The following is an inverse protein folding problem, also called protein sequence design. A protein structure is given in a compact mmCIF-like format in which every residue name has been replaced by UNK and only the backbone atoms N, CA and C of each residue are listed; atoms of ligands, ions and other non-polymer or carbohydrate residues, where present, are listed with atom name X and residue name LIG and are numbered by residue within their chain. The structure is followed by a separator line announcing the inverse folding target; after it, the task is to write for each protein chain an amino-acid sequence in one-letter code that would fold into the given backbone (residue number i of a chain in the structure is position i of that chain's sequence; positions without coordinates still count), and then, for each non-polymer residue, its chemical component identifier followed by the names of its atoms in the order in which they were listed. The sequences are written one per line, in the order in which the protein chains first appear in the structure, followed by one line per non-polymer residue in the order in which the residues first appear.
data_IF_845273385619
#
_entry.id   IF_845273385619
#
_cell.length_a   1.000
_cell.length_b   1.000
_cell.length_c   1.000
_cell.angle_alpha   90.00
_cell.angle_beta   90.00
_cell.angle_gamma   90.00
#
_symmetry.space_group_name_H-M   'P 1'
#
loop_
_entity.id
_entity.type
_entity.pdbx_description
1 polymer ?
#
# COMPACT_ATOMS: atom_id res chain seq x y z
N UNK A 1 -1.56 13.35 20.29
CA UNK A 1 -2.15 13.72 19.08
C UNK A 1 -1.12 13.77 17.84
N UNK A 2 -0.31 14.38 17.99
CA UNK A 2 0.70 15.62 16.97
C UNK A 2 1.24 13.84 16.29
N UNK A 3 1.68 13.30 17.38
CA UNK A 3 2.77 11.77 16.66
C UNK A 3 2.54 11.05 15.26
N UNK A 4 0.77 10.67 15.98
CA UNK A 4 -0.11 9.83 15.10
C UNK A 4 -0.20 10.15 13.53
N UNK A 5 -0.43 11.77 13.26
CA UNK A 5 -0.58 12.10 12.20
C UNK A 5 0.76 12.24 11.45
N UNK A 6 1.73 12.54 11.89
CA UNK A 6 3.22 12.40 11.23
C UNK A 6 3.69 10.82 11.24
N UNK A 7 3.28 10.16 11.96
CA UNK A 7 3.68 8.68 11.21
C UNK A 7 2.61 8.05 10.38
N UNK A 8 1.56 8.34 10.32
CA UNK A 8 0.43 8.54 9.64
C UNK A 8 1.23 9.40 7.92
N UNK A 9 1.30 10.29 7.89
CA UNK A 9 2.03 11.36 7.25
C UNK A 9 3.44 10.50 6.46
N UNK A 10 4.38 9.93 7.50
CA UNK A 10 5.50 9.36 6.98
C UNK A 10 4.87 7.61 5.86
N UNK A 11 4.41 7.41 6.89
CA UNK A 11 3.97 5.88 6.51
C UNK A 11 3.29 6.17 4.64
N UNK A 12 2.71 6.91 4.68
CA UNK A 12 1.79 7.81 3.18
C UNK A 12 2.81 7.90 2.10
N UNK A 13 3.76 8.80 2.44
CA UNK A 13 5.02 9.40 1.84
C UNK A 13 5.99 7.59 1.36
N UNK A 14 5.96 7.57 2.53
CA UNK A 14 6.87 5.88 2.12
C UNK A 14 6.18 5.32 1.32
N UNK A 15 4.73 4.94 1.24
CA UNK A 15 3.90 3.93 0.16
C UNK A 15 3.99 4.53 -1.59
N UNK A 16 3.97 5.63 -1.32
CA UNK A 16 3.94 6.44 -2.65
C UNK A 16 4.97 6.41 -3.21
N UNK A 17 6.47 6.99 -2.74
CA UNK A 17 7.61 6.65 -3.25
C UNK A 17 7.71 5.21 -3.26
N UNK A 18 7.48 4.29 -2.51
CA UNK A 18 7.40 2.75 -2.87
C UNK A 18 7.17 2.46 -4.44
N UNK A 19 5.64 2.58 -4.51
CA UNK A 19 5.16 3.14 -5.92
C UNK A 19 5.74 3.57 -6.90
N UNK A 20 5.78 4.76 -6.60
CA UNK A 20 6.92 5.41 -7.69
C UNK A 20 8.33 5.06 -8.40
N UNK A 21 9.06 4.21 -7.15
CA UNK A 21 10.17 3.87 -7.47
C UNK A 21 9.94 2.63 -8.31
N UNK A 22 9.01 1.53 -8.31
CA UNK A 22 9.00 0.56 -8.59
C UNK A 22 8.29 0.65 -10.11
N UNK A 23 7.16 1.40 -10.44
CA UNK A 23 6.56 2.08 -11.48
C UNK A 23 7.92 1.91 -12.13
N UNK A 24 9.40 2.80 -11.69
CA UNK A 24 10.47 3.81 -12.87
C UNK A 24 11.38 2.14 -12.74
N UNK A 25 11.39 0.99 -12.15
CA UNK A 25 12.44 0.22 -12.03
C UNK A 25 11.38 -1.25 -12.82
N UNK A 26 10.32 -1.16 -13.37
CA UNK A 26 9.18 -1.99 -13.86
C UNK A 26 9.62 -1.24 -15.31
N UNK A 27 9.34 0.04 -15.13
CA UNK A 27 9.52 0.31 -16.67
C UNK A 27 7.73 0.67 -17.33
N UNK A 28 7.07 -0.21 -16.58
CA UNK A 28 5.36 -0.26 -16.92
C UNK A 28 4.72 1.59 -16.60
N UNK A 29 3.78 1.89 -17.43
CA UNK A 29 2.72 2.38 -17.12
C UNK A 29 1.39 2.12 -17.48
N UNK A 30 1.21 1.96 -16.34
CA UNK A 30 -0.36 1.16 -16.57
C UNK A 30 -1.71 2.17 -17.55
N UNK A 31 -1.43 3.73 -17.38
CA UNK A 31 -1.87 4.27 -17.52
C UNK A 31 -1.95 4.20 -19.96
N UNK A 32 -0.84 4.15 -20.13
CA UNK A 32 -0.54 3.14 -21.42
C UNK A 32 -1.28 2.34 -21.98
N UNK A 33 -1.92 2.20 -22.90
CA UNK A 33 -2.31 0.77 -23.59
C UNK A 33 -1.56 0.66 -25.51
N UNK A 34 -0.76 -0.16 -25.44
CA UNK A 34 0.01 -0.54 -26.93
C UNK A 34 -0.80 -1.92 -27.28
N UNK A 35 -1.72 -2.51 -27.08
CA UNK A 35 -2.28 -3.68 -27.77
C UNK A 35 -1.83 -4.83 -26.17
N UNK A 36 -1.69 -6.10 -26.78
CA UNK A 36 -1.51 -7.50 -26.42
C UNK A 36 -0.39 -7.20 -25.71
N UNK A 37 0.59 -6.60 -25.85
CA UNK A 37 2.16 -6.13 -25.35
C UNK A 37 1.96 -5.27 -24.11
N UNK A 38 1.12 -5.20 -23.81
CA UNK A 38 1.14 -4.02 -22.04
C UNK A 38 0.17 -5.17 -21.15
N UNK A 39 -0.21 -6.29 -21.56
CA UNK A 39 -0.38 -7.53 -20.53
C UNK A 39 0.81 -8.30 -20.13
N UNK A 40 1.96 -7.42 -19.64
CA UNK A 40 3.22 -7.70 -19.73
C UNK A 40 3.46 -8.99 -18.74
N UNK A 41 3.97 -9.62 -18.26
CA UNK A 41 4.02 -10.24 -16.46
C UNK A 41 4.98 -8.86 -15.79
N UNK A 42 5.41 -7.84 -16.06
CA UNK A 42 5.92 -6.73 -15.57
C UNK A 42 4.40 -5.78 -14.64
N UNK A 43 3.76 -5.70 -16.18
CA UNK A 43 2.43 -5.05 -16.11
C UNK A 43 1.66 -6.15 -14.74
N UNK A 44 1.29 -6.96 -14.54
CA UNK A 44 0.93 -8.00 -13.98
C UNK A 44 1.30 -7.65 -12.24
N UNK A 45 2.53 -7.54 -12.31
CA UNK A 45 3.31 -7.18 -10.97
C UNK A 45 3.25 -6.04 -10.35
N UNK A 46 3.08 -5.21 -11.55
CA UNK A 46 3.07 -3.69 -10.97
C UNK A 46 1.53 -3.31 -10.21
N UNK A 47 0.38 -3.92 -10.81
CA UNK A 47 -0.91 -3.96 -10.66
C UNK A 47 -1.39 -4.34 -9.52
N UNK A 48 -0.09 -5.53 -8.94
CA UNK A 48 -1.00 -6.24 -7.82
C UNK A 48 0.41 -6.81 -6.80
N UNK A 49 1.62 -6.73 -7.05
CA UNK A 49 2.44 -7.35 -6.03
C UNK A 49 2.73 -5.80 -5.81
N UNK A 50 2.99 -4.83 -6.28
CA UNK A 50 3.76 -3.58 -6.27
C UNK A 50 2.57 -3.11 -4.96
N UNK A 51 1.47 -2.90 -5.56
CA UNK A 51 0.42 -2.09 -4.41
C UNK A 51 0.61 -2.83 -2.97
N UNK A 52 -0.19 -3.95 -3.12
CA UNK A 52 0.27 -4.87 -1.85
C UNK A 52 1.27 -4.96 -1.03
N UNK A 53 2.71 -4.54 -1.42
CA UNK A 53 4.03 -4.29 -0.42
C UNK A 53 3.73 -3.06 0.00
N UNK A 54 3.52 -2.57 -0.94
CA UNK A 54 3.19 -1.00 -0.56
C UNK A 54 2.17 -0.69 0.68
N UNK A 55 1.06 -1.70 0.56
CA UNK A 55 0.00 -1.83 1.83
C UNK A 55 0.27 -2.70 2.92
N UNK A 56 1.15 -3.26 2.96
CA UNK A 56 2.10 -4.19 3.69
C UNK A 56 3.33 -3.14 4.56
N UNK A 57 3.34 -2.06 3.53
CA UNK A 57 4.78 -1.26 4.00
C UNK A 57 4.29 -0.15 5.22
N UNK A 58 3.37 0.43 4.54
CA UNK A 58 2.00 1.56 5.56
C UNK A 58 1.54 0.90 6.28
N UNK A 59 0.97 -0.06 6.76
CA UNK A 59 0.51 -0.58 7.67
C UNK A 59 1.97 -1.08 8.75
N UNK A 60 2.78 -1.04 8.63
CA UNK A 60 4.09 -1.45 8.53
C UNK A 60 4.46 -0.32 9.99
N UNK A 61 4.50 0.76 9.11
CA UNK A 61 5.09 1.98 9.76
C UNK A 61 3.74 2.67 10.67
N UNK A 62 2.36 2.84 10.21
CA UNK A 62 1.66 3.27 11.00
C UNK A 62 0.64 2.08 11.94
N UNK A 63 0.82 1.08 12.04
CA UNK A 63 0.84 0.15 12.91
C UNK A 63 -1.44 -0.38 12.79
N UNK A 64 -2.04 0.09 13.88
CA UNK A 64 -3.52 -0.10 14.30
C UNK A 64 -3.99 0.96 13.05
N UNK A 65 -4.98 0.54 12.14
CA UNK A 65 -5.36 1.66 11.19
C UNK A 65 -4.92 2.00 10.07
N UNK A 66 -3.74 1.27 9.76
CA UNK A 66 -3.28 0.95 8.55
C UNK A 66 -3.70 0.85 7.45
N UNK A 67 -4.62 -0.21 7.53
CA UNK A 67 -5.57 -0.59 6.67
C UNK A 67 -6.27 0.37 5.38
N UNK A 68 -7.00 1.72 6.64
CA UNK A 68 -7.27 2.47 5.77
C UNK A 68 -6.24 3.55 5.30
N UNK A 69 -4.94 3.56 5.47
CA UNK A 69 -4.10 4.10 4.87
C UNK A 69 -3.30 3.83 4.05
N UNK A 70 -3.75 2.49 3.45
CA UNK A 70 -3.03 1.96 2.50
C UNK A 70 -4.02 2.20 1.17
N UNK A 71 -5.01 2.74 1.15
CA UNK A 71 -5.65 2.88 -0.19
C UNK A 71 -5.24 4.14 -0.87
N UNK A 72 -4.79 5.21 -0.21
CA UNK A 72 -3.75 6.83 -0.53
C UNK A 72 -3.34 6.41 -1.59
N UNK A 73 -2.03 5.71 -1.25
CA UNK A 73 -0.69 5.43 -1.86
C UNK A 73 -0.36 5.00 -3.23
N UNK A 74 -1.41 4.06 -3.86
CA UNK A 74 -1.99 3.66 -5.22
C UNK A 74 -2.78 4.86 -6.15
N UNK A 75 -3.27 5.45 -5.21
CA UNK A 75 -4.54 6.39 -5.64
C UNK A 75 -3.97 7.47 -6.20
N UNK A 76 -2.82 7.93 -5.51
CA UNK A 76 -2.16 9.15 -5.44
C UNK A 76 -1.33 9.05 -6.89
N UNK A 77 -0.35 8.01 -6.41
CA UNK A 77 0.43 7.77 -7.54
C UNK A 77 -0.07 7.59 -9.08
N UNK A 78 -1.24 6.76 -9.49
CA UNK A 78 -2.04 6.78 -10.60
C UNK A 78 -2.49 7.65 -11.17
N UNK A 79 -3.15 8.41 -10.03
CA UNK A 79 -3.64 10.32 -10.44
C UNK A 79 -2.62 10.79 -11.12
N UNK A 80 -1.51 11.05 -9.98
CA UNK A 80 -0.54 11.86 -11.02
C UNK A 80 0.18 11.25 -11.84
N UNK A 81 0.26 10.13 -12.18
CA UNK A 81 0.80 9.19 -13.32
C UNK A 81 0.04 9.45 -14.95
N UNK A 82 -1.47 9.24 -14.69
CA UNK A 82 -1.94 10.00 -15.44
C UNK A 82 -2.50 11.35 -15.61
N UNK A 83 -1.98 12.06 -14.78
CA UNK A 83 -2.30 13.59 -15.41
C UNK A 83 -0.80 13.54 -15.73
N UNK A 84 0.04 13.57 -15.74
CA UNK A 84 1.80 13.81 -16.05
C UNK A 84 1.74 13.34 -17.80
N UNK A 85 0.98 12.13 -18.01
CA UNK A 85 0.78 12.03 -19.02
C UNK A 85 -0.30 12.73 -20.06
N UNK A 86 -1.39 12.65 -19.86
CA UNK A 86 -2.46 13.25 -20.39
C UNK A 86 -2.46 15.15 -20.28
N UNK A 87 -1.25 15.59 -19.67
CA UNK A 87 -0.93 17.35 -19.68
C UNK A 87 0.30 17.84 -19.50
N UNK A 88 1.41 16.23 -19.32
CA UNK A 88 3.17 17.24 -19.51
C UNK A 88 3.33 16.43 -20.46
N UNK A 89 4.15 14.98 -20.32
CA UNK A 89 4.37 14.64 -21.38
C UNK A 89 3.72 14.15 -22.90
N UNK A 90 2.74 14.17 -22.83
CA UNK A 90 1.90 13.27 -24.04
C UNK A 90 1.95 12.31 -23.88
N UNK A 91 1.29 11.78 -25.00
CA UNK A 91 1.71 10.29 -24.94
C UNK A 91 2.40 9.98 -26.01
N UNK A 92 3.13 8.95 -25.81
CA UNK A 92 4.75 8.17 -26.78
C UNK A 92 3.65 7.62 -27.62
N UNK A 93 4.50 7.69 -28.75
CA UNK A 93 4.60 7.37 -30.09
C UNK A 93 4.08 5.52 -29.93
N UNK A 94 3.24 5.14 -30.91
CA UNK A 94 2.91 3.71 -30.70
C UNK A 94 2.00 3.16 -29.42
N UNK A 95 1.45 4.07 -28.33
CA UNK A 95 0.67 3.77 -27.61
C UNK A 95 -0.59 4.51 -27.56
N UNK A 96 -1.79 4.85 -26.84
CA UNK A 96 -2.72 5.23 -26.49
C UNK A 96 -3.12 5.81 -25.05
N UNK A 97 -2.87 6.78 -24.75
CA UNK A 97 -3.78 6.52 -23.25
C UNK A 97 -4.98 6.07 -22.94
N UNK A 98 -5.27 5.02 -21.98
CA UNK A 98 -5.89 4.71 -21.53
C UNK A 98 -7.24 4.96 -21.20
N UNK A 99 -8.27 4.90 -21.66
CA UNK A 99 -9.44 5.30 -21.46
C UNK A 99 -10.20 6.04 -20.39
N UNK A 100 -10.21 6.82 -19.09
CA UNK A 100 -10.69 6.89 -18.04
C UNK A 100 -11.30 6.30 -17.06
N UNK A 101 -12.41 5.35 -17.83
CA UNK A 101 -13.43 3.97 -17.27
C UNK A 101 -12.42 3.05 -17.16
N UNK A 102 -11.38 2.65 -17.94
CA UNK A 102 -10.74 1.54 -18.03
C UNK A 102 -9.56 1.53 -17.19
N UNK A 103 -9.00 2.50 -17.35
CA UNK A 103 -7.75 2.65 -16.22
C UNK A 103 -8.31 3.32 -14.66
N UNK A 104 -9.74 3.53 -14.57
CA UNK A 104 -10.23 3.15 -13.20
C UNK A 104 -10.12 1.83 -13.00
N UNK A 105 -10.56 1.29 -13.62
CA UNK A 105 -10.34 -0.44 -12.85
C UNK A 105 -8.98 -1.06 -12.58
N UNK A 106 -8.28 -0.43 -13.47
CA UNK A 106 -6.88 -0.77 -12.84
C UNK A 106 -6.42 -0.03 -11.62
N UNK A 107 -6.68 0.86 -11.56
CA UNK A 107 -6.73 1.91 -10.04
C UNK A 107 -7.77 1.30 -8.87
N UNK A 108 -8.44 0.66 -9.28
CA UNK A 108 -9.91 0.16 -8.10
C UNK A 108 -8.74 -1.04 -7.73
N UNK A 109 -8.69 -2.31 -8.95
CA UNK A 109 -7.61 -3.31 -8.24
C UNK A 109 -6.17 -3.03 -7.93
N UNK A 110 -5.44 -2.01 -8.36
CA UNK A 110 -4.39 -1.48 -7.03
C UNK A 110 -4.49 -1.46 -6.49
N UNK A 111 -5.78 -0.33 -5.85
CA UNK A 111 -6.35 -0.35 -4.27
C UNK A 111 -6.35 -1.41 -3.48
N UNK A 112 -7.83 -2.05 -4.39
CA UNK A 112 -7.78 -3.70 -3.06
C UNK A 112 -6.55 -4.47 -3.09
N UNK A 113 -6.07 -4.43 -4.02
CA UNK A 113 -4.16 -5.13 -3.86
C UNK A 113 -3.29 -4.57 -2.45
N UNK A 114 -3.39 -3.28 -2.53
CA UNK A 114 -3.29 -2.59 -1.28
C UNK A 114 -4.00 -2.67 -0.27
N UNK A 115 -5.27 -2.57 -0.11
CA UNK A 115 -5.81 -3.13 1.03
C UNK A 115 -5.73 -4.37 1.31
N UNK A 116 -5.73 -5.50 0.48
CA UNK A 116 -5.10 -6.65 1.09
C UNK A 116 -3.77 -6.79 2.49
N UNK A 117 -2.67 -5.82 1.12
CA UNK A 117 -1.68 -5.63 1.89
C UNK A 117 -1.93 -5.44 2.99
N UNK A 118 -2.62 -4.49 3.15
CA UNK A 118 -2.69 -3.67 4.40
C UNK A 118 -3.16 -4.47 5.53
N UNK A 119 -3.98 -5.47 5.55
CA UNK A 119 -4.91 -6.15 6.52
C UNK A 119 -4.14 -7.07 6.52
N UNK A 120 -3.21 -7.79 5.90
CA UNK A 120 -2.47 -8.74 6.17
C UNK A 120 -1.68 -8.18 7.27
N UNK A 121 -0.38 -7.35 6.75
CA UNK A 121 0.20 -6.21 7.77
C UNK A 121 -0.41 -5.91 9.09
N UNK A 122 -1.95 -5.57 8.93
CA UNK A 122 -2.49 -5.41 10.45
C UNK A 122 -2.53 -6.60 11.13
N UNK A 123 -3.16 -7.81 10.43
CA UNK A 123 -3.10 -9.17 11.38
C UNK A 123 -1.39 -9.85 11.78
N UNK A 124 -0.36 -9.60 11.22
CA UNK A 124 0.89 -9.91 11.39
C UNK A 124 1.07 -9.22 12.88
N UNK A 125 0.94 -7.64 12.91
CA UNK A 125 0.95 -7.12 13.89
C UNK A 125 0.45 -7.64 15.18
N UNK A 126 -0.93 -7.78 15.28
CA UNK A 126 -1.40 -8.39 16.11
C UNK A 126 -0.95 -9.72 16.65
N UNK A 127 -0.89 -10.08 15.67
CA UNK A 127 0.14 -11.20 16.09
C UNK A 127 0.89 -11.05 17.18
N UNK A 128 1.72 -10.41 17.15
CA UNK A 128 3.06 -10.13 17.71
C UNK A 128 2.15 -9.33 19.05
N UNK A 129 1.70 -8.64 19.62
CA UNK A 129 1.14 -7.88 20.33
C UNK A 129 0.47 -8.38 21.52
N UNK A 130 -0.10 -10.22 21.16
CA UNK A 130 -0.68 -10.99 21.67
C UNK A 130 0.71 -11.66 23.19
N UNK A 131 1.87 -11.11 23.13
CA UNK A 131 2.86 -12.09 24.16
C UNK A 131 2.88 -10.75 24.90
N UNK A 132 2.91 -9.31 25.23
CA UNK A 132 3.04 -8.59 25.90
C UNK A 132 1.80 -8.21 27.34
N UNK A 133 0.95 -9.05 26.77
CA UNK A 133 0.21 -8.42 28.52
C UNK A 133 -0.39 -9.65 29.16
N UNK A 134 0.74 -10.99 28.78
CA UNK A 134 0.39 -11.86 30.12
C UNK A 134 1.88 -11.93 31.20
N UNK A 135 2.83 -11.06 30.91
CA UNK A 135 3.28 -10.58 31.89
C UNK A 135 3.07 -9.62 32.73
N UNK A 136 2.07 -9.04 32.76
CA UNK A 136 2.00 -7.89 33.65
C UNK A 136 0.58 -8.50 34.56
N UNK A 137 -0.24 -9.49 34.19
CA UNK A 137 -0.79 -10.19 35.11
C UNK A 137 -0.92 -11.25 36.20
N UNK A 138 0.50 -11.66 36.07
CA UNK A 138 1.21 -13.52 36.42
C UNK A 138 1.81 -12.27 38.19
N UNK A 139 2.15 -10.59 37.72
CA UNK A 139 2.91 -10.24 38.39
C UNK A 139 1.78 -9.47 39.64
N UNK A 140 0.56 -9.47 39.51
CA UNK A 140 -0.75 -9.72 40.11
C UNK A 140 -1.69 -10.10 41.08
N UNK A 141 -0.75 -11.24 41.48
CA UNK A 141 -1.19 -12.40 42.03
C UNK A 141 -0.55 -11.77 43.86
N UNK A 142 -1.13 -11.10 44.90
CA UNK A 142 -0.77 -11.29 45.76
C UNK A 142 0.06 -12.81 45.98
N UNK A 143 1.03 -12.26 47.02
CA UNK A 143 1.81 -13.35 47.65
C UNK A 143 1.31 -14.02 48.64
N UNK A 144 0.33 -13.81 49.06
CA UNK A 144 -0.64 -14.26 50.42
C UNK A 144 -1.80 -15.30 50.17
N UNK A 145 -1.84 -16.02 49.63
CA UNK A 145 -2.51 -17.32 49.02
C UNK A 145 -1.47 -18.17 48.57
N UNK A 146 -0.16 -18.55 48.34
CA UNK A 146 0.61 -19.39 47.97
C UNK A 146 1.92 -20.48 49.14
N UNK A 147 1.24 -19.51 50.66
CA UNK A 147 1.54 -20.36 52.02
C UNK A 147 1.12 -20.20 53.03
N UNK A 148 0.41 -21.54 53.78
CA UNK A 148 -0.33 -21.65 55.31
C UNK A 148 -1.61 -20.73 55.55
#
# INVERSE_FOLDING_TARGET
MRHKYLTGMVALLAGVAFIHIADKLLGVKIELFSGLSTFSFAWGVDLFVVPFLSGLLVTRIFGMGGKWLCYLPPLIVRSISYAEIAYVTGIPHGSILNPVGWWGLYVILAIESAAMGGILGEVMIKGVYGRSAKVSQEDRRPATERES
#
